data_IF_429869496848
#
_entry.id   IF_429869496848
#
_cell.length_a   1.000
_cell.length_b   1.000
_cell.length_c   1.000
_cell.angle_alpha   90.00
_cell.angle_beta   90.00
_cell.angle_gamma   90.00
#
_symmetry.space_group_name_H-M   'P 1'
#
loop_
_entity.id
_entity.type
_entity.pdbx_description
1 polymer ?
#
# COMPACT_ATOMS: atom_id res chain seq x y z
N UNK A 1 16.21 -0.43 -26.87
CA UNK A 1 15.24 0.62 -26.24
C UNK A 1 15.84 2.10 -26.64
N UNK A 2 15.00 2.95 -26.88
CA UNK A 2 15.45 4.28 -27.25
C UNK A 2 16.41 5.32 -26.41
N UNK A 3 17.44 4.38 -25.23
CA UNK A 3 18.03 5.02 -24.74
C UNK A 3 17.01 5.99 -23.72
N UNK A 4 15.69 6.05 -23.38
CA UNK A 4 14.97 6.57 -22.54
C UNK A 4 14.50 5.97 -21.59
N UNK A 5 13.88 6.67 -20.37
CA UNK A 5 13.26 6.33 -19.06
C UNK A 5 12.83 7.26 -18.40
N UNK A 6 11.57 6.91 -17.79
CA UNK A 6 10.83 8.04 -16.55
C UNK A 6 12.10 8.74 -15.85
N UNK A 7 11.73 10.21 -15.69
CA UNK A 7 12.94 10.95 -15.14
C UNK A 7 12.91 11.01 -13.34
N UNK A 8 12.03 10.30 -12.80
CA UNK A 8 12.03 9.75 -10.78
C UNK A 8 12.88 8.88 -10.75
N UNK A 9 13.04 8.56 -9.43
CA UNK A 9 13.73 7.53 -9.01
C UNK A 9 13.00 5.68 -8.83
N UNK A 10 11.71 5.74 -7.79
CA UNK A 10 10.66 5.14 -7.44
C UNK A 10 9.43 5.75 -8.33
N UNK A 11 8.56 5.54 -9.50
CA UNK A 11 7.74 6.11 -9.91
C UNK A 11 6.18 5.48 -9.70
N UNK A 12 6.85 3.97 -10.36
CA UNK A 12 5.76 3.35 -10.55
C UNK A 12 5.64 2.20 -9.25
N UNK A 13 4.41 1.89 -9.16
CA UNK A 13 3.62 0.15 -8.08
C UNK A 13 4.91 -0.62 -8.13
N UNK A 14 5.47 -1.38 -7.38
CA UNK A 14 6.27 -2.80 -6.75
C UNK A 14 5.48 -3.73 -8.33
N UNK A 15 4.21 -3.54 -8.34
CA UNK A 15 3.57 -3.84 -9.15
C UNK A 15 3.41 -3.26 -10.43
N UNK A 16 4.00 -4.47 -11.75
CA UNK A 16 4.46 -3.84 -13.05
C UNK A 16 2.77 -3.74 -14.16
N UNK A 17 1.83 -4.60 -13.51
CA UNK A 17 1.21 -4.54 -15.07
C UNK A 17 -0.25 -3.57 -15.07
N UNK A 18 -0.19 -2.72 -14.74
CA UNK A 18 -0.82 -1.11 -14.15
C UNK A 18 -0.92 -0.55 -15.44
N UNK A 19 -2.04 -0.01 -16.38
CA UNK A 19 -1.94 0.79 -17.30
C UNK A 19 -1.60 2.53 -17.15
N UNK A 20 -0.90 2.76 -18.12
CA UNK A 20 -0.40 4.33 -17.68
C UNK A 20 -1.53 4.80 -17.59
N UNK A 21 -2.26 5.10 -17.49
CA UNK A 21 -3.95 5.75 -17.41
C UNK A 21 -4.06 5.24 -16.03
N UNK A 22 -4.27 4.10 -15.12
CA UNK A 22 -4.54 3.73 -14.21
C UNK A 22 -3.32 3.88 -13.38
N UNK A 23 -2.59 3.88 -13.61
CA UNK A 23 -1.07 4.47 -12.49
C UNK A 23 -1.10 6.09 -12.07
N UNK A 24 -1.94 6.85 -13.28
CA UNK A 24 -2.00 8.45 -13.29
C UNK A 24 -3.61 8.36 -12.30
N UNK A 25 -4.52 8.02 -12.76
CA UNK A 25 -5.53 8.83 -12.05
C UNK A 25 -5.78 7.81 -10.50
N UNK A 26 -5.32 6.83 -10.36
CA UNK A 26 -5.21 6.39 -8.85
C UNK A 26 -4.15 7.48 -8.20
N UNK A 27 -3.34 7.81 -8.53
CA UNK A 27 -2.35 8.72 -8.25
C UNK A 27 -1.47 7.37 -7.63
N UNK A 28 -1.10 6.13 -8.21
CA UNK A 28 -0.04 5.14 -7.90
C UNK A 28 1.62 5.60 -7.47
N UNK A 29 1.80 5.12 -7.10
CA UNK A 29 3.27 5.86 -6.70
C UNK A 29 4.29 4.73 -6.56
N UNK A 30 5.71 5.32 -6.48
CA UNK A 30 6.86 4.19 -5.71
C UNK A 30 6.99 4.85 -4.54
N UNK A 31 8.27 5.18 -4.42
CA UNK A 31 8.77 5.85 -2.99
C UNK A 31 10.01 6.93 -3.71
N UNK A 32 10.00 8.38 -3.15
CA UNK A 32 11.78 8.97 -3.25
C UNK A 32 11.37 10.30 -2.07
N UNK A 33 12.51 10.28 -2.03
CA UNK A 33 13.37 11.71 -1.22
C UNK A 33 13.30 12.82 -1.76
N UNK A 34 13.86 12.44 -3.35
CA UNK A 34 14.73 13.92 -3.76
C UNK A 34 13.41 14.42 -4.86
N UNK A 35 12.29 13.69 -4.90
CA UNK A 35 11.68 14.77 -6.48
C UNK A 35 9.93 13.39 -6.20
N UNK A 36 9.06 13.98 -6.95
CA UNK A 36 7.46 13.21 -6.96
C UNK A 36 7.50 11.22 -7.17
N UNK A 37 7.41 11.01 -6.31
CA UNK A 37 7.07 9.15 -6.59
C UNK A 37 5.79 9.08 -7.31
N UNK A 38 4.92 9.59 -7.91
CA UNK A 38 4.14 9.36 -8.63
C UNK A 38 4.35 9.73 -10.29
N UNK A 39 3.41 9.67 -11.31
CA UNK A 39 3.63 9.89 -12.70
C UNK A 39 2.62 11.23 -12.75
N UNK A 40 2.27 12.27 -11.99
CA UNK A 40 1.24 13.31 -12.53
C UNK A 40 2.55 14.14 -12.94
N UNK A 41 3.41 14.52 -11.85
CA UNK A 41 4.33 15.65 -12.62
C UNK A 41 4.76 16.07 -13.96
N UNK A 42 5.34 14.53 -14.17
CA UNK A 42 6.09 13.83 -15.62
C UNK A 42 4.67 14.19 -16.84
N UNK A 43 3.29 14.04 -16.59
CA UNK A 43 2.28 14.18 -18.00
C UNK A 43 2.23 15.65 -18.09
N UNK A 44 3.30 15.64 -19.68
CA UNK A 44 2.93 16.62 -20.23
C UNK A 44 1.68 16.98 -21.19
N UNK A 45 0.83 16.45 -21.19
CA UNK A 45 -0.82 16.55 -21.84
C UNK A 45 -0.92 14.93 -22.05
N UNK A 46 -2.54 15.43 -22.14
CA UNK A 46 -3.37 13.95 -21.80
C UNK A 46 -4.72 14.41 -23.01
N UNK A 47 -5.29 13.35 -23.55
CA UNK A 47 -6.39 13.55 -24.14
C UNK A 47 -7.77 12.63 -22.62
N UNK A 48 -9.01 13.58 -22.58
CA UNK A 48 -9.57 13.04 -21.99
C UNK A 48 -10.77 13.07 -22.63
N UNK A 49 -11.85 11.86 -22.82
CA UNK A 49 -13.25 11.79 -23.18
C UNK A 49 -14.58 12.10 -21.85
N UNK A 50 -15.02 13.04 -21.70
CA UNK A 50 -15.54 13.32 -20.57
C UNK A 50 -16.79 12.83 -20.75
N UNK A 51 -18.15 13.22 -19.71
CA UNK A 51 -19.48 12.36 -19.15
C UNK A 51 -19.75 12.91 -20.54
N UNK A 52 -20.00 13.75 -21.35
CA UNK A 52 -20.64 14.54 -22.72
C UNK A 52 -20.48 13.47 -23.54
N UNK A 53 -18.91 12.99 -23.29
CA UNK A 53 -18.40 12.29 -24.61
C UNK A 53 -17.60 13.39 -25.86
N UNK A 54 -17.41 14.32 -25.06
CA UNK A 54 -16.60 15.29 -25.45
C UNK A 54 -14.83 15.15 -25.22
N UNK A 55 -14.06 15.83 -26.32
CA UNK A 55 -12.91 15.31 -25.99
C UNK A 55 -11.79 16.27 -25.90
N UNK A 56 -11.28 16.56 -24.85
CA UNK A 56 -10.54 17.69 -24.12
C UNK A 56 -9.04 17.01 -24.01
N UNK A 57 -8.53 17.98 -24.89
CA UNK A 57 -6.78 18.07 -24.36
C UNK A 57 -6.45 18.62 -23.86
N UNK A 58 -5.42 18.41 -23.18
CA UNK A 58 -5.88 18.84 -21.72
C UNK A 58 -3.96 19.18 -21.64
N UNK A 59 -3.39 20.13 -21.06
CA UNK A 59 -1.75 20.96 -21.24
C UNK A 59 -1.74 21.01 -19.65
N UNK A 60 -0.41 19.86 -19.03
CA UNK A 60 -0.09 19.44 -17.93
C UNK A 60 -1.06 19.28 -17.25
N UNK A 61 -1.48 18.07 -17.20
CA UNK A 61 -3.29 17.36 -16.48
C UNK A 61 -2.80 17.14 -15.35
N UNK A 62 -1.38 16.73 -14.85
CA UNK A 62 -0.91 15.83 -13.24
C UNK A 62 -2.49 16.55 -12.54
N UNK A 63 -2.13 17.69 -12.03
CA UNK A 63 -2.84 18.43 -10.70
C UNK A 63 -4.50 17.84 -11.03
N UNK A 64 -5.03 17.60 -12.35
CA UNK A 64 -6.40 17.47 -12.63
C UNK A 64 -6.56 16.38 -12.46
N UNK A 65 -5.54 15.17 -13.13
CA UNK A 65 -5.95 13.45 -12.93
C UNK A 65 -5.54 13.13 -12.23
N UNK A 66 -4.48 13.23 -11.23
CA UNK A 66 -3.73 12.07 -10.39
C UNK A 66 -4.60 12.45 -9.28
N UNK A 67 -5.14 11.30 -8.91
CA UNK A 67 -5.99 10.96 -7.73
C UNK A 67 -7.03 10.62 -8.04
N UNK A 68 -7.55 11.31 -9.50
CA UNK A 68 -8.81 11.74 -9.94
C UNK A 68 -9.97 10.16 -9.85
N UNK A 69 -9.28 9.11 -10.00
CA UNK A 69 -9.81 7.68 -9.97
C UNK A 69 -10.90 7.49 -11.16
N UNK A 70 -10.54 8.29 -12.41
CA UNK A 70 -11.86 8.32 -13.43
C UNK A 70 -12.96 9.37 -13.20
N UNK A 71 -13.17 9.49 -12.61
CA UNK A 71 -14.17 10.53 -12.48
C UNK A 71 -14.44 11.69 -13.08
N UNK A 72 -13.23 12.30 -13.69
CA UNK A 72 -13.87 12.71 -14.63
C UNK A 72 -13.89 12.28 -16.20
N UNK A 73 -13.51 11.31 -16.28
CA UNK A 73 -13.69 11.03 -17.75
C UNK A 73 -12.99 9.39 -17.90
N UNK A 74 -12.39 9.45 -19.44
CA UNK A 74 -11.75 8.52 -19.66
C UNK A 74 -10.45 8.37 -20.54
N UNK A 75 -9.06 8.65 -19.85
CA UNK A 75 -7.94 9.26 -20.37
C UNK A 75 -7.95 8.02 -21.66
N UNK A 76 -7.73 8.68 -22.98
CA UNK A 76 -7.29 7.76 -23.85
C UNK A 76 -5.67 7.73 -23.95
N UNK A 77 -5.28 9.02 -23.96
CA UNK A 77 -3.55 9.38 -24.37
C UNK A 77 -3.14 10.02 -23.47
N UNK A 78 -1.45 9.91 -23.37
CA UNK A 78 -0.43 10.56 -22.07
C UNK A 78 0.09 10.89 -22.90
N UNK A 79 0.93 11.89 -22.56
CA UNK A 79 2.40 12.35 -23.01
C UNK A 79 3.27 12.83 -21.79
N UNK A 80 4.38 12.21 -21.68
CA UNK A 80 5.05 11.78 -20.89
C UNK A 80 6.45 12.63 -20.78
N UNK A 81 6.75 13.49 -20.11
CA UNK A 81 8.62 13.45 -20.19
C UNK A 81 8.79 12.37 -19.85
N UNK A 82 10.33 12.35 -20.61
CA UNK A 82 11.60 11.25 -20.29
C UNK A 82 12.60 11.95 -20.28
N UNK A 83 13.48 10.99 -19.79
CA UNK A 83 14.99 11.84 -19.75
C UNK A 83 15.93 10.35 -19.73
N UNK A 84 17.34 10.51 -20.67
CA UNK A 84 18.07 9.40 -20.65
C UNK A 84 17.97 8.20 -19.61
N UNK A 85 17.87 7.39 -20.01
CA UNK A 85 17.95 5.94 -19.13
C UNK A 85 19.34 5.83 -18.50
N UNK A 86 19.17 5.23 -17.27
CA UNK A 86 19.83 5.29 -15.93
C UNK A 86 19.76 4.10 -15.20
N UNK A 87 20.87 3.38 -14.63
CA UNK A 87 20.66 3.04 -13.59
C UNK A 87 20.61 3.52 -12.36
N UNK A 88 20.03 2.53 -11.30
CA UNK A 88 20.21 2.66 -10.08
C UNK A 88 20.88 1.41 -9.06
N UNK A 89 21.57 1.86 -7.85
CA UNK A 89 21.89 0.75 -7.36
C UNK A 89 20.87 0.70 -6.03
N UNK A 90 20.65 -0.67 -5.55
CA UNK A 90 19.60 -0.86 -4.45
C UNK A 90 20.59 -1.48 -3.38
N UNK A 91 20.54 -0.58 -2.24
CA UNK A 91 21.08 -1.53 -0.61
C UNK A 91 19.81 -2.00 -0.19
N UNK A 92 19.95 -3.46 0.28
CA UNK A 92 19.07 -4.46 1.16
C UNK A 92 19.89 -4.30 2.59
N UNK A 93 19.06 -3.73 3.77
CA UNK A 93 19.43 -3.77 5.08
C UNK A 93 17.91 -4.34 5.51
N UNK A 94 18.55 -5.34 6.42
CA UNK A 94 17.64 -6.11 7.07
C UNK A 94 18.09 -6.05 9.17
N UNK A 95 16.92 -5.28 9.58
CA UNK A 95 17.43 -5.10 11.17
C UNK A 95 16.51 -5.14 11.87
N UNK A 96 16.81 -5.42 13.13
CA UNK A 96 15.79 -5.24 14.54
C UNK A 96 14.92 -4.17 14.49
N UNK A 97 13.48 -4.07 14.65
CA UNK A 97 13.06 -3.37 14.51
C UNK A 97 12.82 -2.17 15.53
N UNK A 98 13.62 -2.29 16.65
CA UNK A 98 13.75 -1.42 18.12
C UNK A 98 13.69 -0.30 17.85
N UNK A 99 14.87 0.38 17.00
CA UNK A 99 15.17 1.27 16.47
C UNK A 99 14.57 1.84 14.82
N UNK A 100 13.59 0.97 14.61
CA UNK A 100 13.06 1.64 13.57
C UNK A 100 12.99 2.89 12.84
N UNK A 101 12.45 4.37 13.91
CA UNK A 101 12.36 5.15 13.88
C UNK A 101 13.74 6.36 13.36
N UNK A 102 14.81 5.49 14.49
CA UNK A 102 15.66 6.61 14.34
C UNK A 102 17.01 5.89 12.92
N UNK A 103 16.91 4.47 12.80
CA UNK A 103 17.37 4.11 11.88
C UNK A 103 17.07 4.91 10.72
N UNK A 104 15.71 5.44 10.28
CA UNK A 104 15.39 5.27 8.90
C UNK A 104 15.66 6.92 8.71
N UNK A 105 15.45 7.62 9.73
CA UNK A 105 16.18 9.22 10.00
C UNK A 105 17.38 9.46 9.43
N UNK A 106 18.48 8.22 10.24
CA UNK A 106 19.96 8.30 9.80
C UNK A 106 20.34 7.81 8.29
N UNK A 107 19.38 6.45 7.64
CA UNK A 107 19.49 6.52 6.29
C UNK A 107 19.37 7.86 5.71
N UNK A 108 17.85 8.63 5.86
CA UNK A 108 17.90 9.59 5.17
C UNK A 108 19.06 10.56 5.08
N UNK A 109 19.23 10.83 6.31
CA UNK A 109 20.18 12.31 6.28
C UNK A 109 21.63 12.47 6.11
N UNK A 110 21.97 10.57 5.95
CA UNK A 110 23.46 10.83 5.90
C UNK A 110 24.08 9.62 5.28
N UNK A 111 23.07 9.08 4.31
CA UNK A 111 23.30 8.38 2.83
C UNK A 111 23.53 8.60 1.59
N UNK A 112 23.02 9.58 1.62
CA UNK A 112 22.18 10.06 -0.07
C UNK A 112 21.65 9.59 -0.69
N UNK A 113 20.50 8.59 -0.15
CA UNK A 113 18.99 7.90 -0.79
C UNK A 113 18.11 8.88 -1.40
N UNK A 114 18.24 8.45 -2.61
CA UNK A 114 17.33 9.11 -3.37
C UNK A 114 15.54 8.97 -3.77
N UNK A 115 15.61 6.90 -2.95
CA UNK A 115 14.47 7.11 -2.58
C UNK A 115 15.12 5.87 -1.38
N UNK A 116 13.84 5.60 -0.88
CA UNK A 116 13.94 4.49 0.67
C UNK A 116 12.23 3.80 0.21
N UNK A 117 12.05 2.71 1.01
CA UNK A 117 10.97 1.95 0.97
C UNK A 117 11.57 0.63 1.91
N UNK A 118 10.11 0.17 2.66
CA UNK A 118 10.81 -0.50 3.85
C UNK A 118 9.38 -1.86 4.04
N UNK A 119 9.86 -3.02 4.44
CA UNK A 119 9.25 -4.03 4.62
C UNK A 119 9.41 -4.55 5.95
N UNK A 120 8.15 -3.59 7.10
CA UNK A 120 8.37 -3.70 8.66
C UNK A 120 7.51 -5.25 8.74
N UNK A 121 7.64 -5.81 9.46
CA UNK A 121 6.44 -7.19 10.26
C UNK A 121 7.20 -6.94 12.12
N UNK A 122 6.21 -6.06 12.50
CA UNK A 122 6.35 -5.92 13.89
C UNK A 122 6.28 -7.36 14.64
N UNK A 123 4.86 -7.93 14.14
CA UNK A 123 5.13 -9.36 14.59
C UNK A 123 6.78 -10.22 14.67
N UNK A 124 7.43 -10.02 13.70
CA UNK A 124 8.93 -10.68 13.98
C UNK A 124 9.87 -9.88 14.46
N UNK A 125 9.90 -8.58 15.15
CA UNK A 125 10.48 -7.62 15.58
C UNK A 125 11.43 -7.13 14.35
N UNK A 126 11.29 -6.82 13.08
CA UNK A 126 12.50 -6.82 12.67
C UNK A 126 12.03 -5.72 10.90
N UNK A 127 12.24 -5.65 10.23
CA UNK A 127 12.48 -4.78 9.16
C UNK A 127 13.68 -4.85 8.15
N UNK A 128 13.08 -4.87 6.65
CA UNK A 128 13.94 -4.77 5.77
C UNK A 128 13.83 -3.34 5.09
N UNK A 129 15.00 -2.81 5.32
CA UNK A 129 14.81 -1.04 4.41
C UNK A 129 15.70 -1.40 2.90
N UNK A 130 15.24 -0.74 1.88
CA UNK A 130 15.84 -0.55 0.32
C UNK A 130 16.52 0.91 0.34
N UNK A 131 16.97 0.88 0.27
CA UNK A 131 18.38 2.28 0.08
C UNK A 131 18.38 2.55 -1.13
N UNK A 132 17.50 3.28 -2.02
CA UNK A 132 18.24 3.34 -3.56
C UNK A 132 19.21 5.09 -3.18
N UNK A 133 20.01 4.49 -4.83
CA UNK A 133 20.72 5.71 -4.91
C UNK A 133 20.40 5.86 -6.59
N UNK A 134 20.98 6.78 -7.09
CA UNK A 134 21.08 6.98 -8.59
C UNK A 134 22.47 6.80 -8.79
N UNK A 135 22.30 6.50 -10.12
CA UNK A 135 23.61 5.88 -11.00
C UNK A 135 23.72 6.19 -12.21
N UNK A 136 25.42 6.51 -13.02
CA UNK A 136 25.25 6.33 -14.48
C UNK A 136 24.77 5.14 -15.33
N UNK A 137 24.66 5.36 -16.27
CA UNK A 137 24.22 3.98 -17.31
C UNK A 137 25.72 3.24 -17.43
N UNK A 138 26.68 4.00 -17.16
CA UNK A 138 27.72 2.67 -17.38
C UNK A 138 28.26 1.46 -16.15
N UNK A 139 27.79 2.21 -15.51
CA UNK A 139 28.12 0.98 -14.30
C UNK A 139 27.38 -0.13 -14.27
N UNK A 140 28.35 -1.05 -14.09
CA UNK A 140 28.08 -2.89 -13.86
C UNK A 140 26.76 -3.37 -13.39
N UNK A 141 26.58 -4.39 -13.79
CA UNK A 141 25.02 -4.88 -13.51
C UNK A 141 23.44 -5.09 -13.91
N UNK A 142 23.24 -5.95 -13.69
CA UNK A 142 21.31 -6.26 -14.45
C UNK A 142 20.38 -6.30 -13.66
N UNK A 143 20.67 -6.20 -12.89
CA UNK A 143 19.80 -6.25 -11.73
C UNK A 143 18.04 -6.18 -12.45
N UNK A 144 17.39 -6.85 -11.84
CA UNK A 144 15.56 -6.88 -11.83
C UNK A 144 15.12 -7.46 -10.72
N UNK A 145 14.12 -6.55 -10.35
CA UNK A 145 12.90 -6.55 -9.54
C UNK A 145 12.04 -7.59 -9.48
N UNK A 146 11.97 -8.51 -8.26
CA UNK A 146 11.61 -9.32 -8.30
C UNK A 146 10.47 -9.72 -7.29
N UNK A 147 10.00 -8.22 -7.44
CA UNK A 147 8.65 -7.96 -5.96
C UNK A 147 7.57 -9.28 -6.02
N UNK A 148 7.41 -9.25 -4.93
CA UNK A 148 6.68 -10.53 -4.46
C UNK A 148 6.80 -12.03 -4.98
N UNK A 149 8.02 -12.11 -5.73
CA UNK A 149 8.15 -13.31 -6.64
C UNK A 149 8.46 -14.72 -5.20
N UNK A 150 7.81 -15.77 -5.26
CA UNK A 150 8.02 -17.07 -4.36
C UNK A 150 8.29 -17.94 -5.15
N UNK A 151 8.53 -19.14 -4.40
CA UNK A 151 8.94 -20.34 -4.95
C UNK A 151 7.19 -20.55 -5.21
N UNK A 152 7.00 -21.59 -6.10
CA UNK A 152 5.53 -22.80 -6.01
C UNK A 152 5.25 -23.48 -4.37
N UNK A 153 6.01 -24.33 -4.28
CA UNK A 153 5.72 -24.56 -2.65
C UNK A 153 5.90 -23.78 -1.99
N UNK A 154 6.52 -22.91 -1.79
CA UNK A 154 6.51 -21.71 -0.88
C UNK A 154 5.40 -21.36 -0.62
N UNK A 155 4.43 -20.80 -1.56
CA UNK A 155 3.26 -20.30 -1.95
C UNK A 155 2.30 -21.69 -1.96
N UNK A 156 2.37 -22.85 -1.72
CA UNK A 156 1.52 -23.73 -1.42
C UNK A 156 1.53 -23.78 0.53
N UNK A 157 2.84 -23.68 0.86
CA UNK A 157 3.09 -24.03 2.43
C UNK A 157 2.50 -23.11 3.04
N UNK A 158 2.84 -21.69 2.26
CA UNK A 158 2.03 -20.53 2.91
C UNK A 158 0.40 -20.60 3.07
N UNK A 159 -0.09 -20.86 1.94
CA UNK A 159 -1.99 -21.07 1.81
C UNK A 159 -2.19 -22.06 2.58
N UNK A 160 -1.78 -23.01 2.93
CA UNK A 160 -1.75 -24.19 3.94
C UNK A 160 -1.48 -23.65 5.33
N UNK A 161 -0.62 -22.45 5.47
CA UNK A 161 -0.86 -22.44 6.90
C UNK A 161 -1.37 -21.31 7.74
N UNK A 162 -2.01 -20.28 6.34
CA UNK A 162 -2.72 -19.18 6.52
C UNK A 162 -4.15 -19.99 6.77
N UNK A 163 -4.49 -20.93 6.19
CA UNK A 163 -5.77 -22.05 6.31
C UNK A 163 -5.87 -22.24 7.19
N UNK A 164 -4.73 -23.07 8.24
CA UNK A 164 -4.84 -23.33 9.57
C UNK A 164 -5.12 -22.08 10.29
N UNK A 165 -4.55 -21.26 10.37
CA UNK A 165 -4.37 -19.81 11.36
C UNK A 165 -5.71 -19.58 11.79
N UNK A 166 -5.96 -19.87 10.35
CA UNK A 166 -7.94 -19.20 10.37
C UNK A 166 -8.99 -20.31 11.56
N UNK A 167 -8.34 -21.45 11.44
CA UNK A 167 -9.09 -22.56 12.13
C UNK A 167 -8.56 -22.29 13.31
N UNK A 168 -7.19 -22.24 13.70
CA UNK A 168 -6.59 -22.67 14.76
C UNK A 168 -7.20 -22.23 16.31
N UNK A 169 -7.18 -22.76 17.38
CA UNK A 169 -7.32 -22.58 18.68
C UNK A 169 -6.04 -21.39 19.26
N UNK A 170 -4.77 -22.05 18.59
CA UNK A 170 -3.78 -21.36 19.75
C UNK A 170 -2.59 -21.20 18.66
N UNK A 171 -1.97 -20.83 18.86
CA UNK A 171 -0.90 -20.03 17.64
C UNK A 171 0.68 -21.05 17.76
N UNK A 172 0.62 -21.10 16.33
CA UNK A 172 1.99 -23.00 16.06
C UNK A 172 3.06 -22.08 16.02
N UNK A 173 2.91 -20.57 15.37
CA UNK A 173 4.37 -19.94 14.81
C UNK A 173 4.24 -20.19 13.90
N UNK A 174 3.60 -20.77 12.79
CA UNK A 174 3.92 -20.93 11.36
C UNK A 174 3.43 -19.62 10.44
N UNK A 175 2.49 -18.62 11.41
CA UNK A 175 2.76 -17.38 10.46
C UNK A 175 4.12 -16.42 10.86
N UNK A 176 4.49 -17.02 11.83
CA UNK A 176 5.95 -15.60 12.37
C UNK A 176 6.73 -16.07 11.39
N UNK A 177 6.81 -17.74 10.85
CA UNK A 177 7.90 -17.88 10.16
C UNK A 177 7.72 -17.56 8.87
N UNK A 178 6.62 -17.92 8.28
CA UNK A 178 5.82 -16.77 7.11
C UNK A 178 6.16 -15.20 7.06
N UNK A 179 5.97 -14.64 8.28
CA UNK A 179 6.68 -13.06 7.86
C UNK A 179 7.74 -13.07 7.98
N UNK A 180 8.26 -13.85 8.65
CA UNK A 180 10.15 -13.64 8.51
C UNK A 180 10.64 -13.93 6.91
N UNK A 181 10.32 -14.66 6.40
CA UNK A 181 10.18 -15.21 4.95
C UNK A 181 10.00 -14.09 4.27
N UNK A 182 9.08 -13.68 4.21
CA UNK A 182 8.43 -12.33 3.65
C UNK A 182 9.18 -11.37 3.70
N UNK A 183 9.69 -10.61 4.81
CA UNK A 183 10.51 -9.73 5.58
C UNK A 183 11.59 -9.76 4.78
N UNK A 184 12.53 -10.93 4.77
CA UNK A 184 13.71 -11.48 4.61
C UNK A 184 13.91 -11.82 2.96
N UNK A 185 12.52 -11.48 1.91
CA UNK A 185 13.18 -12.03 0.61
C UNK A 185 13.95 -10.76 -0.33
N UNK A 186 14.74 -11.56 -0.74
CA UNK A 186 15.09 -10.84 -1.99
C UNK A 186 14.42 -9.92 -2.66
N UNK A 187 14.52 -8.50 -3.37
CA UNK A 187 13.37 -7.86 -3.70
C UNK A 187 14.09 -7.79 -5.31
N UNK A 188 15.37 -8.23 -5.25
CA UNK A 188 15.97 -8.28 -6.62
C UNK A 188 17.10 -9.33 -7.09
N UNK A 189 16.82 -9.45 -8.60
CA UNK A 189 17.54 -10.85 -9.07
C UNK A 189 18.64 -10.28 -9.89
N UNK A 190 19.62 -11.40 -9.88
CA UNK A 190 20.59 -10.90 -11.03
C UNK A 190 20.74 -11.84 -12.13
N UNK A 191 21.70 -11.35 -13.50
CA UNK A 191 21.66 -12.87 -14.01
C UNK A 191 22.62 -13.72 -14.27
N UNK A 192 23.87 -13.36 -13.16
CA UNK A 192 24.54 -14.30 -12.88
C UNK A 192 23.77 -15.79 -11.62
N UNK A 193 22.96 -15.77 -11.43
CA UNK A 193 21.65 -16.35 -10.88
C UNK A 193 21.50 -16.16 -9.31
N UNK A 194 21.12 -17.42 -8.53
CA UNK A 194 20.81 -16.66 -7.10
C UNK A 194 21.91 -17.50 -6.27
N UNK A 195 22.71 -16.51 -5.74
CA UNK A 195 23.89 -17.32 -4.70
C UNK A 195 22.97 -16.74 -3.40
N UNK A 196 22.91 -18.14 -2.91
CA UNK A 196 22.17 -18.35 -1.02
C UNK A 196 23.57 -17.55 -0.64
N UNK A 197 23.63 -16.25 0.13
CA UNK A 197 24.58 -15.62 0.57
C UNK A 197 24.50 -13.83 -0.28
N UNK A 198 23.98 -13.74 -0.80
CA UNK A 198 24.06 -12.15 -1.59
C UNK A 198 22.76 -11.25 -0.95
N UNK A 199 22.68 -12.39 0.26
CA UNK A 199 21.29 -11.14 0.92
C UNK A 199 21.39 -9.98 1.55
N UNK A 200 22.94 -9.54 0.93
CA UNK A 200 23.31 -8.15 1.62
C UNK A 200 24.35 -7.02 0.91
N UNK A 201 23.81 -7.58 -0.29
CA UNK A 201 24.63 -7.18 -1.95
C UNK A 201 23.92 -6.36 -2.12
N UNK A 202 24.90 -4.73 -3.34
CA UNK A 202 24.10 -3.86 -3.52
C UNK A 202 24.08 -4.11 -5.06
N UNK A 203 22.48 -4.02 -5.54
CA UNK A 203 21.69 -4.83 -6.98
C UNK A 203 22.00 -3.26 -7.72
N UNK A 204 22.60 -3.63 -9.11
CA UNK A 204 22.18 -2.47 -9.74
C UNK A 204 21.79 -2.87 -11.21
N UNK A 205 20.94 -1.68 -11.57
CA UNK A 205 19.93 -2.19 -12.65
C UNK A 205 19.43 -0.93 -13.48
N UNK A 206 18.71 -1.10 -14.58
CA UNK A 206 18.12 -0.19 -15.15
C UNK A 206 16.77 0.04 -14.22
N UNK A 207 16.80 1.50 -14.16
CA UNK A 207 15.57 2.49 -13.53
C UNK A 207 14.23 1.32 -13.40
N UNK A 208 14.07 1.27 -14.89
CA UNK A 208 12.76 0.97 -15.09
C UNK A 208 12.64 -0.88 -15.45
N UNK A 209 13.70 -1.34 -14.52
CA UNK A 209 13.98 -2.97 -14.66
C UNK A 209 13.57 -2.74 -13.02
N UNK A 210 13.79 -2.28 -12.25
CA UNK A 210 14.12 -1.97 -10.53
C UNK A 210 13.17 -1.59 -9.97
N UNK A 211 12.56 -0.59 -10.71
CA UNK A 211 11.01 -0.12 -9.82
C UNK A 211 9.83 -1.09 -9.46
N UNK A 212 9.59 -1.99 -10.63
CA UNK A 212 8.71 -2.72 -10.38
C UNK A 212 8.57 -4.25 -11.19
N UNK A 213 8.23 -5.21 -10.62
CA UNK A 213 8.51 -6.28 -11.12
C UNK A 213 6.71 -6.92 -11.12
N UNK A 214 6.05 -8.24 -12.75
CA UNK A 214 4.79 -8.82 -12.87
C UNK A 214 5.35 -10.12 -12.47
N UNK A 215 4.21 -10.39 -12.22
CA UNK A 215 4.14 -12.11 -12.03
C UNK A 215 4.15 -13.08 -13.26
N UNK A 216 4.52 -14.09 -13.37
CA UNK A 216 4.42 -14.79 -14.42
C UNK A 216 3.04 -15.25 -14.65
N UNK A 217 2.88 -15.55 -16.46
CA UNK A 217 1.54 -15.93 -17.05
C UNK A 217 0.48 -16.99 -16.13
N UNK A 218 0.95 -17.70 -15.38
CA UNK A 218 0.21 -19.01 -14.75
C UNK A 218 -0.10 -18.33 -12.81
N UNK A 219 0.67 -17.46 -12.50
CA UNK A 219 0.60 -16.50 -11.24
C UNK A 219 0.86 -16.99 -10.13
N UNK A 220 1.69 -18.54 -10.21
CA UNK A 220 1.78 -19.13 -9.22
C UNK A 220 3.39 -19.31 -8.98
N UNK A 221 3.90 -18.19 -9.53
CA UNK A 221 5.05 -17.82 -9.31
C UNK A 221 5.52 -16.43 -8.15
N UNK A 222 4.33 -15.44 -8.03
CA UNK A 222 4.11 -14.70 -7.16
C UNK A 222 3.23 -14.71 -5.94
N UNK A 223 3.45 -13.81 -4.97
CA UNK A 223 2.50 -13.37 -3.77
C UNK A 223 1.21 -13.17 -3.90
N UNK A 224 1.34 -11.92 -4.74
CA UNK A 224 -0.59 -11.09 -5.31
C UNK A 224 -1.01 -12.49 -6.16
N UNK A 225 -0.36 -13.28 -7.02
CA UNK A 225 -0.99 -14.52 -8.06
C UNK A 225 -1.33 -15.99 -6.69
N UNK A 226 -0.32 -15.58 -5.76
CA UNK A 226 -0.21 -17.35 -5.19
C UNK A 226 -1.12 -17.75 -3.77
N UNK A 227 -1.35 -16.20 -3.26
CA UNK A 227 -2.19 -16.30 -2.15
C UNK A 227 -3.05 -15.30 -2.04
N UNK A 228 -4.24 -15.06 -0.95
CA UNK A 228 -5.01 -14.06 -0.68
C UNK A 228 -4.20 -12.90 0.06
N UNK A 229 -4.31 -11.87 -0.69
CA UNK A 229 -3.21 -10.98 -0.71
C UNK A 229 -4.42 -9.81 -0.43
N UNK A 230 -4.51 -9.17 0.78
CA UNK A 230 -5.77 -7.85 0.81
C UNK A 230 -4.97 -6.70 1.43
N UNK A 231 -4.19 -5.30 0.55
CA UNK A 231 -3.66 -4.79 0.65
C UNK A 231 -4.62 -3.64 1.59
N UNK A 232 -4.00 -2.88 2.68
CA UNK A 232 -5.05 -1.67 3.41
C UNK A 232 -3.76 -0.66 2.96
N UNK A 233 -3.94 -0.26 2.51
CA UNK A 233 -3.06 1.00 1.33
C UNK A 233 -3.64 2.09 1.95
N UNK A 234 -2.58 2.99 2.71
CA UNK A 234 -3.51 4.98 3.26
C UNK A 234 -1.88 4.81 2.97
N UNK A 235 -2.31 6.66 3.60
CA UNK A 235 -1.19 7.69 3.69
C UNK A 235 -1.62 8.46 5.21
N UNK A 236 -0.25 8.55 5.86
CA UNK A 236 -0.58 9.49 7.06
C UNK A 236 0.48 10.69 6.73
N UNK A 237 0.81 11.39 7.68
CA UNK A 237 1.54 12.78 7.55
C UNK A 237 3.25 12.10 7.91
N UNK A 238 3.92 12.45 7.16
CA UNK A 238 5.16 12.40 6.97
C UNK A 238 6.27 12.86 8.98
N UNK A 239 5.44 13.89 9.65
CA UNK A 239 5.07 14.45 10.83
C UNK A 239 4.90 13.52 11.81
N UNK A 240 4.01 12.61 11.60
CA UNK A 240 2.99 11.73 12.66
C UNK A 240 4.12 10.71 12.43
N UNK A 241 4.67 10.07 12.00
CA UNK A 241 5.09 8.87 11.27
C UNK A 241 6.19 7.83 12.61
N UNK A 242 6.51 8.86 13.85
CA UNK A 242 7.32 8.33 14.73
C UNK A 242 5.73 7.74 16.10
N UNK A 243 4.75 8.60 16.02
CA UNK A 243 3.75 8.32 16.94
C UNK A 243 3.28 7.34 16.71
N UNK A 244 3.03 7.34 14.91
CA UNK A 244 2.20 6.19 14.28
C UNK A 244 2.67 5.05 14.46
N UNK A 245 4.53 4.77 14.60
CA UNK A 245 4.98 3.67 15.00
C UNK A 245 4.76 2.75 16.08
N UNK A 246 4.83 4.14 17.24
CA UNK A 246 4.63 3.45 18.52
C UNK A 246 3.44 2.68 18.95
N UNK A 247 2.35 3.64 18.47
CA UNK A 247 1.01 3.36 18.56
C UNK A 247 0.52 1.94 17.89
N UNK A 248 1.13 1.33 16.59
CA UNK A 248 1.72 0.24 15.81
C UNK A 248 1.74 -0.35 16.93
N UNK A 249 3.31 -0.55 17.83
CA UNK A 249 3.90 -1.08 18.48
C UNK A 249 2.91 -1.17 19.90
N UNK A 250 1.84 -0.45 19.85
CA UNK A 250 0.99 -0.49 21.28
C UNK A 250 0.04 -1.57 20.97
N UNK A 251 -0.70 -1.55 20.04
CA UNK A 251 -1.85 -2.30 19.20
C UNK A 251 -0.82 -4.03 19.41
N UNK A 252 0.17 -4.34 18.63
CA UNK A 252 0.61 -5.03 18.51
C UNK A 252 1.01 -6.05 20.03
N UNK A 253 1.48 -5.51 20.54
CA UNK A 253 1.47 -5.22 22.05
C UNK A 253 0.53 -6.18 23.13
N UNK A 254 -0.56 -6.64 22.32
CA UNK A 254 -1.96 -7.07 22.76
C UNK A 254 -2.25 -8.48 22.74
N UNK A 255 -1.45 -9.32 21.75
CA UNK A 255 -1.57 -10.55 21.67
C UNK A 255 -0.48 -11.16 21.59
N UNK A 256 -0.55 -12.06 21.83
CA UNK A 256 0.58 -13.85 21.56
C UNK A 256 0.55 -14.03 20.37
N UNK A 257 1.39 -13.90 19.36
CA UNK A 257 1.43 -14.71 18.19
C UNK A 257 1.58 -13.40 16.90
N UNK A 258 1.82 -13.75 15.92
CA UNK A 258 2.25 -12.94 14.61
C UNK A 258 0.85 -13.17 13.74
N UNK A 259 0.20 -11.86 13.67
CA UNK A 259 -0.79 -11.06 12.76
C UNK A 259 -0.04 -11.71 11.15
N UNK A 260 -1.20 -12.04 10.38
CA UNK A 260 -0.74 -12.63 8.74
C UNK A 260 -0.41 -11.04 8.17
N UNK A 261 -0.03 -10.05 8.32
CA UNK A 261 0.43 -8.87 7.63
C UNK A 261 1.80 -8.66 8.36
N UNK A 262 2.23 -7.98 6.81
CA UNK A 262 3.50 -6.63 6.53
C UNK A 262 2.89 -5.32 6.67
N UNK A 263 3.92 -4.96 7.24
CA UNK A 263 3.72 -3.14 6.69
C UNK A 263 4.82 -2.66 5.94
N UNK A 264 3.99 -2.26 4.88
CA UNK A 264 4.98 -1.57 3.76
C UNK A 264 5.00 -0.25 4.23
N UNK A 265 5.98 0.60 4.13
CA UNK A 265 6.05 1.85 3.89
C UNK A 265 7.05 2.60 2.94
N UNK A 266 6.57 3.60 2.03
CA UNK A 266 6.88 4.37 1.36
C UNK A 266 6.66 6.09 1.72
N UNK A 267 8.26 6.46 0.69
CA UNK A 267 8.43 8.14 1.38
C UNK A 267 7.68 8.73 0.02
N UNK A 268 6.82 9.80 -0.04
CA UNK A 268 6.17 10.32 -0.83
C UNK A 268 6.03 11.71 -0.68
N UNK A 269 6.86 12.56 -1.52
CA UNK A 269 6.56 13.97 -1.16
C UNK A 269 5.55 14.68 -1.68
N UNK A 270 5.35 15.91 -1.34
CA UNK A 270 4.18 16.70 -1.61
C UNK A 270 3.02 16.14 -3.19
N UNK A 271 2.14 16.68 -3.69
CA UNK A 271 1.38 17.05 -4.86
C UNK A 271 0.48 17.79 -4.14
N UNK A 272 0.45 18.42 -5.10
CA UNK A 272 -0.75 20.02 -5.87
C UNK A 272 -1.93 18.86 -6.11
N UNK A 273 -2.17 17.52 -6.57
CA UNK A 273 -3.08 17.23 -7.51
C UNK A 273 -3.98 16.91 -6.25
N UNK A 274 -5.53 17.86 -6.18
CA UNK A 274 -6.31 18.00 -5.43
C UNK A 274 -7.05 15.81 -4.21
N UNK A 275 -6.95 15.39 -5.41
CA UNK A 275 -7.55 13.71 -4.84
C UNK A 275 -6.37 13.02 -4.45
N UNK A 276 -5.24 13.66 -4.69
CA UNK A 276 -3.74 12.74 -4.62
C UNK A 276 -3.66 12.69 -2.71
N UNK A 277 -3.44 11.30 -2.08
CA UNK A 277 -3.41 10.81 -1.07
C UNK A 277 -2.28 11.98 -0.03
N UNK A 278 -1.52 12.54 -1.11
CA UNK A 278 -0.17 12.92 -0.32
C UNK A 278 -0.38 14.85 -0.96
N UNK A 279 -2.18 15.08 -1.74
CA UNK A 279 -1.93 16.27 -1.64
C UNK A 279 -2.08 17.61 -0.46
N UNK A 280 -1.51 18.61 -0.84
CA UNK A 280 -0.76 19.25 0.19
C UNK A 280 0.06 18.92 1.49
N UNK A 281 0.82 18.10 1.69
CA UNK A 281 1.79 17.63 2.38
C UNK A 281 2.72 16.30 1.83
N UNK A 282 3.83 15.83 2.70
CA UNK A 282 4.92 15.01 2.63
C UNK A 282 4.31 13.68 3.71
N UNK A 283 4.14 12.37 2.76
CA UNK A 283 3.40 11.00 3.51
C UNK A 283 4.15 10.24 3.81
N UNK A 284 3.89 9.43 4.69
CA UNK A 284 4.54 7.87 4.42
C UNK A 284 3.65 7.48 3.95
N UNK A 285 3.62 6.78 2.91
CA UNK A 285 2.37 5.64 2.40
C UNK A 285 2.76 4.49 2.54
N UNK A 286 1.60 4.40 3.81
CA UNK A 286 1.17 2.80 4.82
C UNK A 286 0.55 1.77 3.83
N UNK A 287 1.24 0.29 3.37
CA UNK A 287 -0.04 -0.46 3.10
C UNK A 287 0.48 -1.91 4.20
N UNK A 288 -0.97 -1.62 4.92
CA UNK A 288 -0.96 -3.20 5.66
C UNK A 288 -1.39 -4.27 4.55
N UNK A 289 -0.47 -5.44 4.58
CA UNK A 289 -0.15 -6.09 3.40
C UNK A 289 -0.80 -7.63 3.93
N UNK A 290 -2.56 -7.58 4.23
CA UNK A 290 -3.07 -8.94 4.75
C UNK A 290 -2.87 -10.02 4.10
N UNK A 291 -2.69 -10.99 4.57
CA UNK A 291 -2.86 -12.15 3.83
C UNK A 291 -3.35 -13.38 4.49
N UNK A 292 -4.20 -14.22 3.66
CA UNK A 292 -5.23 -15.40 3.74
C UNK A 292 -5.23 -16.64 3.04
N UNK A 293 -5.57 -17.66 3.51
CA UNK A 293 -5.80 -18.48 2.72
C UNK A 293 -6.68 -18.53 1.58
N UNK A 294 -6.53 -18.96 0.68
CA UNK A 294 -7.52 -19.00 -0.74
C UNK A 294 -8.89 -19.96 -0.32
N UNK A 295 -9.66 -19.47 -0.64
CA UNK A 295 -10.78 -20.27 -0.04
C UNK A 295 -11.49 -20.11 1.13
N UNK A 296 -10.89 -19.56 2.10
CA UNK A 296 -11.35 -19.54 3.78
C UNK A 296 -12.47 -18.79 3.59
N UNK A 297 -13.28 -18.87 4.67
CA UNK A 297 -14.31 -18.33 4.96
C UNK A 297 -14.14 -17.63 6.48
N UNK A 298 -13.44 -18.31 7.10
CA UNK A 298 -13.28 -17.86 8.67
C UNK A 298 -12.11 -16.74 8.52
N UNK A 299 -12.18 -15.67 9.60
CA UNK A 299 -11.24 -14.37 9.17
C UNK A 299 -10.20 -15.34 10.10
N UNK A 300 -9.03 -14.03 9.85
CA UNK A 300 -8.00 -14.35 10.02
C UNK A 300 -7.94 -14.05 11.78
N UNK A 301 -7.45 -14.73 12.80
CA UNK A 301 -7.16 -14.75 14.40
C UNK A 301 -7.06 -13.48 14.30
N UNK A 302 -6.24 -13.07 14.05
CA UNK A 302 -5.71 -11.40 14.45
C UNK A 302 -6.10 -10.48 13.29
N UNK A 303 -7.50 -10.59 12.65
CA UNK A 303 -8.09 -9.22 12.23
C UNK A 303 -8.39 -8.39 13.53
N UNK A 304 -8.51 -8.10 13.98
CA UNK A 304 -8.85 -7.42 15.08
C UNK A 304 -7.42 -6.63 14.94
N UNK A 305 -6.09 -6.58 14.97
CA UNK A 305 -5.21 -5.73 15.22
C UNK A 305 -4.60 -4.96 14.06
N UNK A 306 -5.20 -5.92 12.75
CA UNK A 306 -5.17 -4.75 11.86
C UNK A 306 -6.22 -3.40 11.70
N UNK A 307 -7.58 -4.25 11.81
CA UNK A 307 -8.82 -3.64 11.81
C UNK A 307 -8.39 -2.34 13.08
N UNK A 308 -8.10 -2.39 14.13
CA UNK A 308 -7.30 -1.62 15.24
C UNK A 308 -6.83 -0.26 14.57
N UNK A 309 -5.03 -0.92 14.17
CA UNK A 309 -3.85 -0.04 13.48
C UNK A 309 -4.69 0.67 12.12
N UNK A 310 -5.26 -0.11 11.09
CA UNK A 310 -6.25 1.00 10.00
C UNK A 310 -7.16 2.25 10.75
N UNK A 311 -8.04 1.88 11.51
CA UNK A 311 -9.20 2.76 11.96
C UNK A 311 -8.34 3.78 13.17
N UNK A 312 -7.75 3.35 13.89
CA UNK A 312 -6.31 4.34 14.06
C UNK A 312 -5.84 5.32 13.11
N UNK A 313 -5.28 4.82 11.95
CA UNK A 313 -4.51 5.56 11.44
C UNK A 313 -5.23 6.53 10.27
N UNK A 314 -6.96 5.78 9.88
CA UNK A 314 -8.17 6.69 9.76
C UNK A 314 -8.49 7.96 10.48
N UNK A 315 -8.75 7.63 11.53
CA UNK A 315 -9.11 8.69 12.59
C UNK A 315 -8.07 9.68 13.22
N UNK A 316 -6.87 8.65 13.97
CA UNK A 316 -6.02 9.68 14.71
C UNK A 316 -4.84 10.50 13.79
N UNK A 317 -4.61 9.90 12.74
CA UNK A 317 -3.64 10.18 12.10
C UNK A 317 -4.14 10.82 10.92
N UNK A 318 -5.32 10.96 10.33
CA UNK A 318 -5.96 11.45 9.30
C UNK A 318 -5.85 10.82 7.96
N UNK A 319 -5.46 9.53 7.86
CA UNK A 319 -5.17 8.96 7.20
C UNK A 319 -5.75 9.14 5.96
N UNK A 320 -5.11 8.79 4.28
CA UNK A 320 -5.74 9.29 3.29
C UNK A 320 -6.06 7.78 2.72
N UNK A 321 -6.99 6.56 2.31
CA UNK A 321 -6.57 5.83 1.44
C UNK A 321 -6.42 5.63 0.35
N UNK A 322 -5.20 4.91 -0.21
CA UNK A 322 -5.00 4.72 -1.61
C UNK A 322 -6.12 4.62 -2.80
N UNK A 323 -6.20 5.39 -3.67
CA UNK A 323 -7.57 5.03 -4.30
C UNK A 323 -7.47 3.19 -5.82
N UNK A 324 -6.36 2.98 -5.77
CA UNK A 324 -6.25 1.76 -6.37
C UNK A 324 -6.01 0.14 -5.35
N UNK A 325 -5.77 0.44 -4.26
CA UNK A 325 -4.75 -0.27 -3.69
C UNK A 325 -5.89 -0.59 -2.22
N UNK A 326 -6.96 0.22 -1.58
CA UNK A 326 -7.49 0.68 -0.72
C UNK A 326 -8.70 -0.32 -0.39
N UNK A 327 -9.20 -1.50 0.27
CA UNK A 327 -10.77 -1.70 0.36
C UNK A 327 -11.41 -0.26 0.80
N UNK A 328 -12.76 -1.16 -0.05
CA UNK A 328 -13.84 0.26 -0.33
C UNK A 328 -13.85 0.70 0.96
N UNK A 329 -14.11 -0.18 2.15
CA UNK A 329 -14.74 0.70 3.75
C UNK A 329 -13.73 1.31 4.37
N UNK A 330 -12.82 1.78 3.52
CA UNK A 330 -11.45 2.54 4.44
C UNK A 330 -12.28 4.14 3.81
N UNK A 331 -12.62 4.29 2.68
CA UNK A 331 -13.25 5.70 1.88
C UNK A 331 -14.63 5.76 2.65
N UNK A 332 -15.15 4.63 3.18
CA UNK A 332 -16.59 4.85 4.11
C UNK A 332 -16.54 4.32 5.24
N UNK A 333 -15.18 5.05 6.38
CA UNK A 333 -14.76 4.64 7.21
C UNK A 333 -15.86 5.75 8.20
N UNK A 334 -15.68 5.87 9.67
CA UNK A 334 -16.29 6.73 10.37
C UNK A 334 -15.63 8.46 10.30
N UNK A 335 -14.48 8.26 9.71
CA UNK A 335 -13.38 9.36 9.83
C UNK A 335 -13.27 9.56 8.15
N UNK A 336 -14.67 10.98 7.97
CA UNK A 336 -14.49 10.79 6.26
C UNK A 336 -13.41 11.44 5.60
N UNK A 337 -12.98 10.97 4.88
CA UNK A 337 -11.84 11.30 3.13
C UNK A 337 -12.18 12.95 3.10
N UNK A 338 -13.62 13.10 3.10
CA UNK A 338 -13.48 15.11 2.71
C UNK A 338 -13.23 15.77 3.60
N UNK A 339 -13.46 14.97 4.80
CA UNK A 339 -12.40 16.40 6.21
C UNK A 339 -11.13 16.18 6.33
N UNK A 340 -10.46 15.05 5.47
CA UNK A 340 -8.79 15.07 5.45
C UNK A 340 -8.25 15.60 4.45
N UNK A 341 -9.48 15.72 3.59
CA UNK A 341 -8.83 16.83 1.74
C UNK A 341 -9.51 17.89 2.27
N UNK A 342 -10.63 18.61 3.03
CA UNK A 342 -11.02 19.73 3.39
C UNK A 342 -11.26 20.39 1.94
N UNK A 343 -10.48 21.37 1.38
CA UNK A 343 -10.47 22.04 0.48
C UNK A 343 -10.56 21.59 -1.03
N UNK A 344 -9.63 20.65 -0.91
CA UNK A 344 -9.19 20.06 -2.18
C UNK A 344 -10.06 19.20 -2.42
N UNK A 345 -11.23 18.66 -1.91
CA UNK A 345 -11.57 17.34 -1.99
C UNK A 345 -13.03 18.09 -2.63
N UNK A 346 -13.02 19.91 -2.46
CA UNK A 346 -14.16 20.31 -3.16
C UNK A 346 -13.88 21.57 -4.09
N UNK A 347 -12.38 21.63 -4.49
CA UNK A 347 -11.62 22.07 -5.93
C UNK A 347 -11.58 21.07 -7.16
N UNK A 348 -12.02 19.63 -6.50
CA UNK A 348 -11.66 18.58 -7.38
C UNK A 348 -13.43 18.14 -7.66
N UNK A 349 -14.32 18.54 -7.03
CA UNK A 349 -16.05 18.87 -6.89
C UNK A 349 -16.10 19.47 -8.11
N UNK A 350 -15.83 20.77 -7.97
CA UNK A 350 -15.65 21.96 -8.90
C UNK A 350 -15.58 21.05 -10.41
N UNK A 351 -13.82 20.84 -10.26
CA UNK A 351 -13.71 20.52 -11.71
C UNK A 351 -14.68 19.06 -12.33
N UNK A 352 -14.92 18.24 -11.35
CA UNK A 352 -15.82 17.07 -11.87
C UNK A 352 -17.04 17.76 -12.49
N UNK A 353 -18.01 18.45 -11.93
CA UNK A 353 -18.93 19.09 -12.53
C UNK A 353 -19.02 20.13 -13.72
N UNK A 354 -17.96 20.21 -14.16
CA UNK A 354 -17.23 20.39 -15.66
C UNK A 354 -17.45 19.40 -16.68
N UNK A 355 -16.43 18.28 -16.18
CA UNK A 355 -16.18 16.99 -17.18
C UNK A 355 -17.29 15.91 -17.20
N UNK A 356 -17.66 15.50 -15.99
CA UNK A 356 -19.11 15.28 -15.59
C UNK A 356 -20.24 15.37 -15.23
N UNK A 357 -21.30 16.13 -15.54
CA UNK A 357 -21.85 16.76 -15.31
C UNK A 357 -23.30 16.07 -15.00
N UNK A 358 -23.38 14.68 -15.64
CA UNK A 358 -24.32 14.46 -15.56
C UNK A 358 -24.35 13.07 -14.88
N UNK A 359 -22.91 12.84 -13.97
CA UNK A 359 -22.29 11.73 -13.07
C UNK A 359 -21.96 10.43 -13.80
N UNK A 360 -21.89 10.24 -14.58
CA UNK A 360 -22.05 9.03 -16.02
C UNK A 360 -20.58 7.87 -15.33
N UNK A 361 -19.62 9.54 -14.84
CA UNK A 361 -18.24 7.90 -14.42
C UNK A 361 -18.53 7.68 -12.46
N UNK A 362 -19.67 8.20 -12.04
CA UNK A 362 -20.11 7.50 -10.62
C UNK A 362 -19.81 6.26 -10.36
N UNK A 363 -19.19 6.00 -9.48
CA UNK A 363 -19.06 4.92 -8.57
C UNK A 363 -20.11 4.31 -7.82
N UNK A 364 -20.85 3.47 -6.75
CA UNK A 364 -21.07 3.16 -5.84
C UNK A 364 -20.29 3.63 -4.88
N UNK A 365 -19.04 3.38 -4.88
CA UNK A 365 -18.46 3.99 -3.64
C UNK A 365 -17.87 5.42 -3.59
N UNK A 366 -17.97 6.08 -4.52
CA UNK A 366 -18.07 7.75 -4.91
C UNK A 366 -19.25 8.26 -3.94
N UNK A 367 -20.87 7.42 -4.80
CA UNK A 367 -21.63 8.29 -4.24
C UNK A 367 -21.78 8.07 -2.68
N UNK A 368 -21.12 6.97 -2.38
CA UNK A 368 -21.18 6.49 -0.54
C UNK A 368 -20.42 7.85 -0.21
N UNK A 369 -19.26 8.04 -0.48
CA UNK A 369 -17.77 8.90 -0.38
C UNK A 369 -19.16 10.74 -0.10
N UNK A 370 -19.55 10.91 -1.41
CA UNK A 370 -20.20 11.94 -1.37
C UNK A 370 -21.06 12.31 -0.85
N UNK A 371 -22.11 11.32 -0.40
CA UNK A 371 -23.62 11.11 0.32
C UNK A 371 -22.60 11.20 1.90
N UNK A 372 -21.49 10.94 2.25
CA UNK A 372 -20.80 10.90 3.66
C UNK A 372 -21.94 9.06 4.08
N UNK A 373 -21.91 8.68 3.37
CA UNK A 373 -22.81 7.01 3.46
C UNK A 373 -21.78 6.10 4.10
N UNK A 374 -21.94 5.65 5.14
CA UNK A 374 -21.14 4.55 5.90
C UNK A 374 -21.19 3.18 4.96
N UNK A 375 -20.04 2.18 4.96
CA UNK A 375 -20.26 1.03 4.63
C UNK A 375 -21.65 0.44 5.09
N UNK A 376 -21.83 -0.86 3.41
CA UNK A 376 -23.20 -1.89 3.95
C UNK A 376 -23.30 -2.66 5.03
N UNK A 377 -24.11 -2.78 5.68
CA UNK A 377 -24.79 -3.82 6.84
C UNK A 377 -25.31 -4.61 6.84
N UNK A 378 -25.02 -5.98 6.98
CA UNK A 378 -25.48 -7.24 6.76
C UNK A 378 -24.89 -8.51 7.59
N UNK A 379 -25.47 -9.23 8.06
CA UNK A 379 -24.74 -10.22 8.61
C UNK A 379 -23.51 -10.86 8.10
N UNK A 380 -21.91 -10.85 8.62
CA UNK A 380 -20.71 -11.02 7.85
C UNK A 380 -20.42 -9.60 7.10
N UNK A 381 -20.62 -8.49 7.35
CA UNK A 381 -20.30 -7.87 6.57
C UNK A 381 -18.71 -7.16 6.51
N UNK A 382 -18.40 -7.05 7.82
CA UNK A 382 -17.09 -7.00 8.62
C UNK A 382 -15.96 -7.82 8.47
N UNK A 383 -16.54 -8.99 7.85
CA UNK A 383 -15.23 -10.56 7.51
C UNK A 383 -15.15 -10.31 6.03
N UNK A 384 -16.50 -9.67 5.50
CA UNK A 384 -16.13 -9.45 3.89
C UNK A 384 -15.37 -8.16 3.75
N UNK A 385 -15.02 -7.72 4.63
CA UNK A 385 -14.53 -6.28 4.30
C UNK A 385 -14.97 -4.65 4.06
N UNK A 386 -16.78 -5.26 3.86
CA UNK A 386 -17.29 -4.06 3.67
C UNK A 386 -17.50 -3.14 4.79
N UNK A 387 -17.62 -3.40 5.93
CA UNK A 387 -18.13 -2.62 7.23
C UNK A 387 -17.42 -2.34 8.00
N UNK A 388 -17.47 -1.66 9.23
CA UNK A 388 -16.64 -2.35 10.67
C UNK A 388 -17.47 -2.48 11.46
N UNK A 389 -18.08 -3.03 12.72
CA UNK A 389 -18.47 -3.86 13.18
C UNK A 389 -19.51 -2.44 14.35
N UNK A 390 -20.42 -2.88 14.03
CA UNK A 390 -21.27 -2.58 15.87
C UNK A 390 -22.31 -3.25 16.65
N UNK A 391 -22.31 -4.35 16.02
CA UNK A 391 -22.91 -5.82 16.81
C UNK A 391 -22.27 -7.15 16.01
N UNK A 392 -22.27 -7.81 16.90
CA UNK A 392 -22.21 -9.65 16.85
C UNK A 392 -22.01 -9.90 15.59
N UNK A 393 -23.40 -9.84 15.00
CA UNK A 393 -24.10 -10.28 13.70
C UNK A 393 -22.94 -9.78 12.42
N UNK A 394 -22.38 -8.66 12.41
CA UNK A 394 -21.18 -8.42 11.66
C UNK A 394 -19.86 -8.78 11.46
N UNK A 395 -19.53 -9.29 12.46
CA UNK A 395 -18.13 -10.31 12.65
C UNK A 395 -18.27 -11.60 12.12
N UNK A 396 -19.37 -11.92 11.88
CA UNK A 396 -19.67 -13.79 11.52
C UNK A 396 -19.59 -14.39 12.28
N UNK A 397 -19.31 -15.85 11.82
CA UNK A 397 -19.52 -16.78 13.14
C UNK A 397 -18.34 -16.79 14.02
N UNK A 398 -18.24 -16.81 15.33
CA UNK A 398 -17.46 -17.20 16.00
C UNK A 398 -16.80 -16.15 16.23
N UNK A 399 -16.88 -14.86 16.12
CA UNK A 399 -16.37 -13.69 16.29
C UNK A 399 -17.19 -13.00 17.00
N UNK A 400 -17.16 -11.50 17.67
CA UNK A 400 -17.72 -10.63 18.51
C UNK A 400 -17.04 -9.59 18.08
N UNK A 401 -18.12 -8.44 18.25
CA UNK A 401 -17.76 -6.99 18.17
C UNK A 401 -17.62 -6.06 19.31
N UNK A 402 -15.83 -6.07 19.40
CA UNK A 402 -16.21 -5.54 20.41
C UNK A 402 -15.15 -4.12 20.51
N UNK A 403 -15.00 -3.51 21.56
CA UNK A 403 -13.98 -2.24 21.59
C UNK A 403 -12.71 -2.79 21.45
N UNK A 404 -11.89 -2.00 20.49
CA UNK A 404 -10.50 -2.24 20.36
C UNK A 404 -9.65 -2.16 21.81
N UNK A 405 -8.42 -2.73 21.57
CA UNK A 405 -7.35 -3.19 22.91
C UNK A 405 -6.72 -1.80 23.19
N UNK A 406 -6.43 -1.01 22.34
CA UNK A 406 -5.21 0.30 22.68
C UNK A 406 -6.28 1.81 22.65
N UNK A 407 -6.67 1.68 21.30
CA UNK A 407 -8.22 2.31 20.95
C UNK A 407 -9.68 2.32 21.32
N UNK A 408 -10.01 2.03 22.51
CA UNK A 408 -11.50 1.57 22.59
C UNK A 408 -12.59 2.57 21.67
N UNK A 409 -11.99 3.57 21.60
CA UNK A 409 -13.44 4.22 20.65
C UNK A 409 -13.64 3.23 19.54
N UNK A 410 -12.68 2.59 18.70
CA UNK A 410 -12.82 2.01 17.80
C UNK A 410 -12.97 0.33 17.61
N UNK A 411 -14.64 0.19 17.16
CA UNK A 411 -14.93 -1.32 17.49
C UNK A 411 -14.27 -2.24 16.36
N UNK A 412 -13.78 -3.38 16.33
CA UNK A 412 -13.03 -4.53 15.80
C UNK A 412 -13.73 -5.96 16.22
N UNK A 413 -13.57 -6.75 14.89
CA UNK A 413 -13.70 -8.14 15.51
C UNK A 413 -13.04 -8.98 15.90
N UNK A 414 -13.44 -9.59 17.11
CA UNK A 414 -12.30 -10.43 17.89
C UNK A 414 -12.82 -12.01 17.78
N UNK A 415 -12.52 -13.07 18.12
CA UNK A 415 -12.76 -14.83 17.92
C UNK A 415 -13.36 -14.77 19.38
N UNK A 416 -14.43 -15.46 19.60
CA UNK A 416 -15.15 -15.56 20.82
C UNK A 416 -14.14 -15.99 21.56
N UNK A 417 -13.20 -16.78 21.92
CA UNK A 417 -12.06 -17.33 22.70
C UNK A 417 -11.11 -16.18 23.29
N UNK A 418 -11.37 -15.11 22.68
CA UNK A 418 -9.84 -14.17 22.66
C UNK A 418 -10.56 -13.47 23.87
N UNK A 419 -9.87 -13.72 25.09
CA UNK A 419 -9.72 -13.13 26.16
C UNK A 419 -8.71 -11.54 25.92
N UNK A 420 -9.10 -10.28 26.28
CA UNK A 420 -8.03 -9.27 27.08
C UNK A 420 -6.74 -9.86 27.89
N UNK A 421 -5.78 -9.57 27.77
CA UNK A 421 -4.41 -9.96 28.83
C UNK A 421 -5.10 -9.23 29.59
N UNK A 422 -5.65 -9.14 30.60
CA UNK A 422 -6.49 -8.35 31.69
C UNK A 422 -5.29 -8.30 32.59
N UNK A 423 -4.45 -8.32 32.17
CA UNK A 423 -3.28 -8.11 33.71
C UNK A 423 -1.97 -8.33 32.55
N UNK A 424 -1.08 -7.27 32.43
CA UNK A 424 -0.06 -6.86 32.40
C UNK A 424 0.60 -6.32 33.56
#
# INVERSE_FOLDING_TARGET
>A
GRGLGLPGVVLVPPYGEMTVGAALVTASHGSSLVGPASLGPYVKAAVLVDGSGQVHALDTPGDLLEGSAGLLGVVTEVTLAVGPARKVAVKQLQEEDGQLVGDLRDIIEHSEAAALDVTWSPAAGMYTARVWHETEADMSGDARATWGHMSADWLEAANRRLLADGVARHDTGEVCALLGDLTGASHFSREDGWSEGDQYGVSVGWANRMAGASCGRNGLDCVWRGAQYVPHALSISSEDFADWVEDVRAVMATTKGCPAFTINLRFVMESDAPMAMHSGRQVVAVELAAHGGRGGTIPMRSAHLLEEIVQMSLCKYEARPHWAHAPNRLFTSPCPLRDTLGADFDAFLEARAQYDPASLFTTPLYDALLNRRLGPRYPGCAVAGDCWCQEDGHCGARHKCVAGAVFTEYNVCVPESWHRNSEL
#
